data_IF_547095202441
#
_entry.id   IF_547095202441
#
_cell.length_a   1.000
_cell.length_b   1.000
_cell.length_c   1.000
_cell.angle_alpha   90.00
_cell.angle_beta   90.00
_cell.angle_gamma   90.00
#
_symmetry.space_group_name_H-M   'P 1'
#
loop_
_entity.id
_entity.type
_entity.pdbx_description
1 polymer ?
#
# COMPACT_ATOMS: atom_id res chain seq x y z
N UNK A 1 -18.41 -3.51 -8.26
CA UNK A 1 -17.87 -3.98 -7.60
C UNK A 1 -18.41 -3.86 -6.21
N UNK A 2 -17.27 -4.67 -5.11
CA UNK A 2 -17.67 -4.69 -3.56
C UNK A 2 -16.30 -3.82 -3.29
N UNK A 3 -15.18 -3.45 -3.67
CA UNK A 3 -14.39 -2.91 -3.69
C UNK A 3 -14.70 -1.19 -3.25
N UNK A 4 -13.98 -0.76 -1.85
CA UNK A 4 -14.30 0.48 -1.35
C UNK A 4 -13.14 1.06 -0.97
N UNK A 5 -13.06 2.59 -1.08
CA UNK A 5 -11.49 2.78 -0.55
C UNK A 5 -11.27 3.18 0.84
N UNK A 6 -10.15 2.69 0.87
CA UNK A 6 -9.74 2.39 2.39
C UNK A 6 -9.36 3.63 3.18
N UNK A 7 -9.40 4.69 2.33
CA UNK A 7 -9.53 5.68 3.24
C UNK A 7 -10.66 6.38 4.45
N UNK A 8 -11.88 5.15 3.61
CA UNK A 8 -13.33 5.02 4.59
C UNK A 8 -13.23 4.27 5.74
N UNK A 9 -12.17 3.42 5.84
CA UNK A 9 -12.26 2.17 6.73
C UNK A 9 -12.29 2.62 8.45
N UNK A 10 -11.40 3.82 8.64
CA UNK A 10 -11.87 4.05 9.77
C UNK A 10 -12.74 4.79 9.96
N UNK A 11 -13.42 5.39 9.17
CA UNK A 11 -15.43 5.73 9.84
C UNK A 11 -16.13 4.68 9.84
N UNK A 12 -16.14 3.62 8.60
CA UNK A 12 -17.02 2.44 8.56
C UNK A 12 -16.59 1.21 9.62
N UNK A 13 -15.55 1.57 10.42
CA UNK A 13 -15.41 0.95 12.01
C UNK A 13 -15.93 1.88 13.01
N UNK A 14 -16.11 2.93 13.19
CA UNK A 14 -16.17 4.01 14.14
C UNK A 14 -17.58 4.07 14.22
N UNK A 15 -17.95 4.38 12.83
CA UNK A 15 -19.06 4.47 12.76
C UNK A 15 -20.75 4.09 13.37
N UNK A 16 -21.31 4.04 14.62
CA UNK A 16 -22.42 2.83 15.19
C UNK A 16 -23.38 3.07 14.05
N UNK A 17 -23.81 1.72 13.69
CA UNK A 17 -25.33 1.54 12.80
C UNK A 17 -25.30 0.09 12.11
N UNK A 18 -26.00 0.18 11.39
CA UNK A 18 -26.43 -0.65 10.08
C UNK A 18 -25.40 -0.50 8.89
N UNK A 19 -24.75 -1.61 8.65
CA UNK A 19 -23.59 -1.70 7.97
C UNK A 19 -21.82 -1.30 8.41
N UNK A 20 -21.96 -0.99 10.05
CA UNK A 20 -20.54 -1.01 10.79
C UNK A 20 -20.00 -2.71 10.61
N UNK A 21 -18.81 -2.04 9.95
CA UNK A 21 -17.72 -3.14 10.45
C UNK A 21 -16.99 -3.13 11.28
N UNK A 22 -17.14 -4.92 11.81
CA UNK A 22 -16.81 -4.58 13.25
C UNK A 22 -15.67 -6.07 13.11
N UNK A 23 -15.45 -6.48 12.07
CA UNK A 23 -14.64 -7.38 11.87
C UNK A 23 -14.04 -7.39 10.76
N UNK A 24 -12.78 -7.71 10.59
CA UNK A 24 -11.74 -7.16 9.83
C UNK A 24 -10.59 -8.24 9.47
N UNK A 25 -10.24 -8.63 8.02
CA UNK A 25 -9.33 -10.02 7.62
C UNK A 25 -8.49 -8.84 6.74
N UNK A 26 -7.21 -8.93 7.27
CA UNK A 26 -6.09 -7.97 6.65
C UNK A 26 -5.25 -9.06 5.91
N UNK A 27 -5.01 -9.09 5.06
CA UNK A 27 -3.91 -10.01 3.91
C UNK A 27 -2.66 -8.79 3.77
N UNK A 28 -1.63 -9.31 4.19
CA UNK A 28 -0.45 -8.82 3.60
C UNK A 28 -0.20 -7.52 3.66
N UNK A 29 -0.76 -6.43 4.23
CA UNK A 29 -1.13 -5.19 4.97
C UNK A 29 -0.80 -4.55 5.95
N UNK A 30 -0.59 -3.21 5.80
CA UNK A 30 -0.19 -2.31 6.55
C UNK A 30 -0.78 -0.74 7.02
N UNK A 31 -2.08 -1.00 6.71
CA UNK A 31 -2.92 -0.09 6.13
C UNK A 31 -2.78 1.47 7.60
N UNK A 32 -1.90 0.78 8.38
CA UNK A 32 -2.27 2.04 9.71
C UNK A 32 -0.43 2.87 9.17
N UNK A 33 0.38 2.20 8.61
CA UNK A 33 1.35 3.03 7.77
C UNK A 33 1.13 3.13 6.95
N UNK A 34 -0.17 2.78 5.89
CA UNK A 34 -0.18 3.24 4.33
C UNK A 34 -1.18 4.07 4.13
N UNK A 35 -1.95 4.42 5.13
CA UNK A 35 -3.47 4.85 4.71
C UNK A 35 -3.24 6.34 5.56
N UNK A 36 -3.78 7.77 5.02
CA UNK A 36 -3.63 9.24 5.44
C UNK A 36 -4.57 8.61 7.29
N UNK A 37 -4.27 9.45 7.89
CA UNK A 37 -4.31 9.42 9.10
C UNK A 37 -4.70 7.96 10.26
N UNK A 38 -2.88 7.45 9.73
CA UNK A 38 -2.88 6.43 10.60
C UNK A 38 -3.23 6.39 11.98
N UNK A 39 -3.14 7.13 12.94
CA UNK A 39 -2.71 7.03 14.40
C UNK A 39 -4.51 7.01 14.55
N UNK A 40 -5.53 7.65 13.74
CA UNK A 40 -6.71 7.59 13.87
C UNK A 40 -7.83 5.83 13.63
N UNK A 41 -6.62 5.38 12.56
CA UNK A 41 -6.95 3.65 11.99
C UNK A 41 -6.25 2.99 13.05
N UNK A 42 -5.24 3.05 13.75
CA UNK A 42 -5.02 2.67 15.13
C UNK A 42 -5.45 2.18 15.34
N UNK A 43 -6.31 3.09 16.17
CA UNK A 43 -7.44 3.39 17.46
C UNK A 43 -8.43 3.11 17.25
N UNK A 44 -9.32 2.97 15.79
CA UNK A 44 -10.69 2.27 15.42
C UNK A 44 -10.35 0.78 15.22
N UNK A 45 -8.80 0.02 14.89
CA UNK A 45 -8.58 -1.19 15.01
C UNK A 45 -8.85 -1.70 16.45
N UNK A 46 -7.96 -1.35 17.21
CA UNK A 46 -8.35 -1.36 18.80
C UNK A 46 -9.74 -1.81 18.88
N UNK A 47 -10.71 -1.05 18.86
CA UNK A 47 -12.17 -1.34 19.17
C UNK A 47 -13.03 -2.29 18.03
N UNK A 48 -12.55 -3.20 17.12
CA UNK A 48 -13.28 -4.38 16.50
C UNK A 48 -13.24 -5.27 17.53
N UNK A 49 -14.47 -6.29 17.11
CA UNK A 49 -15.34 -7.32 17.85
C UNK A 49 -13.97 -9.08 17.49
N UNK A 50 -13.61 -8.68 16.11
CA UNK A 50 -12.56 -9.47 15.75
C UNK A 50 -11.62 -9.35 14.94
N UNK A 51 -10.61 -9.50 14.83
CA UNK A 51 -9.20 -9.38 13.55
C UNK A 51 -8.53 -10.38 13.69
N UNK A 52 -8.41 -10.84 12.12
CA UNK A 52 -7.89 -11.95 11.72
C UNK A 52 -6.88 -11.56 10.70
N UNK A 53 -5.27 -11.38 11.08
CA UNK A 53 -4.11 -11.32 10.16
C UNK A 53 -3.52 -12.42 9.49
N UNK A 54 -3.45 -12.36 8.02
CA UNK A 54 -2.65 -13.19 7.37
C UNK A 54 -1.56 -12.38 6.90
N UNK A 55 -0.28 -12.81 7.58
CA UNK A 55 1.22 -11.90 7.61
C UNK A 55 2.22 -12.79 8.12
N UNK A 56 3.27 -12.19 7.74
CA UNK A 56 4.68 -12.62 8.45
C UNK A 56 5.13 -12.21 9.87
N UNK A 57 4.77 -10.35 9.61
CA UNK A 57 5.02 -9.74 10.80
C UNK A 57 3.85 -9.68 11.79
N UNK A 58 3.99 -9.26 13.04
CA UNK A 58 3.12 -8.33 14.11
C UNK A 58 3.89 -7.05 13.40
N UNK A 59 3.26 -6.19 12.90
CA UNK A 59 3.05 -5.05 12.50
C UNK A 59 2.19 -3.85 13.28
N UNK A 60 2.32 -2.92 12.82
CA UNK A 60 1.53 -1.62 13.49
C UNK A 60 -0.17 -1.79 13.05
N UNK A 61 -0.30 -3.07 11.95
CA UNK A 61 -1.89 -3.01 11.89
C UNK A 61 -2.22 -4.94 12.40
N UNK A 62 -1.19 -5.45 12.29
CA UNK A 62 -1.29 -6.81 12.34
C UNK A 62 -1.23 -7.25 14.21
N UNK A 63 -0.49 -6.33 15.14
CA UNK A 63 -0.50 -6.35 16.65
C UNK A 63 -1.93 -6.04 16.67
N UNK A 64 -2.98 -5.75 16.19
CA UNK A 64 -4.78 -5.39 16.77
C UNK A 64 -5.15 -6.87 16.75
N UNK A 65 -4.81 -8.03 15.45
CA UNK A 65 -4.96 -9.18 15.37
C UNK A 65 -5.34 -10.07 16.14
N UNK A 66 -6.74 -10.73 16.41
CA UNK A 66 -7.13 -11.34 17.65
C UNK A 66 -6.35 -13.06 17.21
N UNK A 67 -5.88 -12.88 15.95
CA UNK A 67 -5.75 -14.38 15.23
C UNK A 67 -4.45 -13.95 13.97
N UNK A 68 -2.88 -14.12 13.78
CA UNK A 68 -1.71 -13.96 12.90
C UNK A 68 -1.80 -15.73 12.11
N UNK A 69 -2.25 -15.49 11.13
CA UNK A 69 -2.07 -17.04 10.12
C UNK A 69 -0.69 -16.66 9.27
N UNK A 70 0.20 -16.79 9.15
CA UNK A 70 1.92 -17.03 8.93
C UNK A 70 1.48 -17.82 7.69
N UNK A 71 1.41 -17.29 6.64
CA UNK A 71 1.48 -18.02 4.89
C UNK A 71 3.67 -18.11 5.22
N UNK A 72 3.43 -18.92 3.83
CA UNK A 72 4.81 -19.68 3.77
C UNK A 72 5.62 -18.32 3.08
N UNK A 73 6.90 -18.24 3.09
CA UNK A 73 7.89 -17.28 2.54
C UNK A 73 7.80 -17.52 0.68
N UNK A 74 8.28 -16.27 -0.09
CA UNK A 74 8.40 -16.34 -1.22
C UNK A 74 9.40 -17.13 -2.11
N UNK A 75 10.32 -18.03 -1.41
CA UNK A 75 10.71 -18.83 -1.64
C UNK A 75 10.45 -20.01 -1.24
N UNK A 76 9.32 -20.68 -0.83
CA UNK A 76 8.54 -21.81 -0.19
C UNK A 76 7.60 -22.09 -1.05
N UNK A 77 7.57 -21.08 -1.76
CA UNK A 77 6.28 -21.44 -3.41
C UNK A 77 6.79 -21.01 -4.47
N UNK A 78 5.90 -21.69 -5.49
CA UNK A 78 5.84 -21.37 -6.93
C UNK A 78 5.06 -20.35 -7.21
N UNK A 79 5.47 -19.50 -8.33
CA UNK A 79 5.62 -18.13 -8.21
C UNK A 79 5.48 -18.40 -9.68
N UNK A 80 3.83 -17.53 -10.63
CA UNK A 80 3.85 -17.17 -12.32
C UNK A 80 3.70 -15.96 -11.94
N UNK A 81 4.32 -14.64 -12.65
CA UNK A 81 3.87 -13.53 -12.38
C UNK A 81 2.13 -12.92 -13.51
N UNK A 82 0.94 -12.80 -13.04
CA UNK A 82 0.48 -12.60 -13.69
C UNK A 82 -0.10 -11.24 -13.88
N UNK A 83 0.31 -10.44 -13.25
CA UNK A 83 0.13 -8.90 -13.04
C UNK A 83 0.99 -7.98 -13.41
N UNK A 84 2.17 -7.69 -13.19
CA UNK A 84 3.67 -6.71 -12.95
C UNK A 84 3.70 -7.63 -14.56
N UNK A 85 3.37 -8.84 -14.84
CA UNK A 85 4.12 -8.82 -15.77
C UNK A 85 3.21 -8.42 -17.33
N UNK A 86 2.05 -7.52 -17.34
CA UNK A 86 1.56 -7.02 -18.15
C UNK A 86 2.52 -5.28 -18.24
N UNK A 87 3.28 -5.41 -17.85
CA UNK A 87 4.57 -4.21 -17.60
C UNK A 87 5.36 -4.22 -18.13
N UNK A 88 5.74 -5.78 -18.47
CA UNK A 88 6.60 -6.29 -19.60
C UNK A 88 7.47 -5.28 -20.83
N UNK A 89 8.11 -5.27 -21.44
CA UNK A 89 8.79 -4.97 -22.43
C UNK A 89 8.69 -5.88 -23.28
N UNK A 90 8.50 -6.64 -23.72
CA UNK A 90 8.76 -8.12 -24.00
C UNK A 90 7.14 -9.15 -23.92
N UNK A 91 6.66 -9.56 -24.89
CA UNK A 91 5.95 -10.97 -24.54
C UNK A 91 6.79 -12.04 -24.26
N UNK A 92 6.95 -12.64 -22.18
CA UNK A 92 7.54 -13.32 -21.98
C UNK A 92 6.53 -14.01 -20.93
N UNK A 93 7.00 -15.62 -20.71
CA UNK A 93 6.63 -16.39 -19.64
C UNK A 93 7.60 -16.81 -18.83
N UNK A 94 7.06 -16.93 -17.62
CA UNK A 94 8.58 -17.74 -16.81
C UNK A 94 7.92 -18.17 -15.52
N UNK A 95 8.12 -19.17 -15.76
CA UNK A 95 7.94 -20.24 -14.01
C UNK A 95 9.26 -20.03 -13.23
N UNK A 96 8.83 -19.73 -11.96
CA UNK A 96 9.81 -19.56 -10.74
C UNK A 96 9.52 -20.45 -9.63
N UNK A 97 10.21 -22.10 -9.52
CA UNK A 97 9.78 -23.12 -9.12
C UNK A 97 10.02 -22.18 -7.52
N UNK A 98 9.32 -23.37 -6.50
CA UNK A 98 9.84 -23.13 -5.19
C UNK A 98 11.46 -23.59 -5.03
N UNK A 99 12.10 -22.83 -4.02
CA UNK A 99 13.65 -23.07 -3.67
C UNK A 99 13.71 -24.12 -2.41
N UNK A 100 12.90 -23.43 -1.47
CA UNK A 100 12.80 -24.48 -0.26
C UNK A 100 11.57 -25.52 -0.38
N UNK A 101 11.28 -26.10 0.27
CA UNK A 101 10.25 -27.40 0.70
C UNK A 101 9.50 -26.49 1.80
N UNK A 102 8.00 -26.74 1.61
CA UNK A 102 7.20 -26.04 2.08
C UNK A 102 7.10 -26.94 3.45
N UNK A 103 7.17 -26.52 4.67
CA UNK A 103 7.24 -27.09 6.00
C UNK A 103 5.46 -27.81 6.24
N UNK A 104 5.44 -29.00 6.84
CA UNK A 104 4.48 -29.50 6.89
C UNK A 104 3.24 -29.28 7.81
N UNK A 105 3.40 -27.97 8.41
CA UNK A 105 2.22 -27.54 9.42
C UNK A 105 1.84 -25.73 8.43
N UNK A 106 3.00 -25.78 7.84
CA UNK A 106 3.20 -24.29 6.83
C UNK A 106 2.05 -24.51 5.88
N UNK A 107 1.04 -23.22 5.31
CA UNK A 107 0.10 -22.71 4.53
C UNK A 107 0.19 -22.12 3.42
N UNK A 108 -0.30 -22.16 2.31
CA UNK A 108 0.39 -21.03 1.23
C UNK A 108 -0.88 -20.00 1.59
N UNK A 109 -0.33 -18.92 1.04
CA UNK A 109 -1.95 -17.67 1.29
C UNK A 109 -2.94 -18.59 0.56
N UNK A 110 -3.14 -18.95 -0.37
CA UNK A 110 -4.14 -19.27 -1.57
C UNK A 110 -5.13 -20.36 -0.68
N UNK A 111 -4.01 -21.16 -0.05
CA UNK A 111 -4.88 -22.93 1.36
C UNK A 111 -5.74 -21.67 2.63
N UNK A 112 -5.05 -20.81 3.08
CA UNK A 112 -5.47 -19.85 4.41
C UNK A 112 -7.10 -19.65 3.46
N UNK A 113 -6.79 -18.80 2.54
CA UNK A 113 -7.71 -17.87 2.03
C UNK A 113 -9.05 -19.14 1.70
N UNK A 114 -8.55 -20.45 1.11
CA UNK A 114 -9.85 -21.33 1.07
C UNK A 114 -10.33 -21.74 2.27
N UNK A 115 -9.00 -22.27 3.28
CA UNK A 115 -9.85 -23.15 4.36
C UNK A 115 -11.16 -21.59 5.52
N UNK A 116 -10.45 -20.65 5.38
CA UNK A 116 -11.04 -19.06 5.77
C UNK A 116 -12.70 -19.40 5.05
N UNK A 117 -12.59 -19.29 3.61
CA UNK A 117 -14.34 -19.02 3.24
C UNK A 117 -14.70 -20.31 3.29
N UNK A 118 -14.15 -21.52 3.58
CA UNK A 118 -15.18 -22.48 3.60
C UNK A 118 -15.51 -22.30 5.19
N UNK A 119 -14.64 -22.32 6.33
CA UNK A 119 -15.23 -22.05 7.57
C UNK A 119 -16.47 -20.71 7.59
N UNK A 120 -15.95 -19.33 7.10
CA UNK A 120 -17.04 -18.78 7.01
C UNK A 120 -18.37 -19.24 6.56
N UNK A 121 -18.69 -20.12 5.36
CA UNK A 121 -20.16 -20.68 4.92
C UNK A 121 -20.29 -21.79 5.67
N UNK A 122 -19.86 -22.69 6.31
CA UNK A 122 -20.11 -23.20 7.66
C UNK A 122 -20.56 -22.89 8.26
N UNK A 123 -19.89 -21.66 9.38
CA UNK A 123 -20.18 -21.20 10.15
C UNK A 123 -22.05 -20.17 10.15
N UNK A 124 -22.25 -19.57 8.79
CA UNK A 124 -23.37 -19.18 8.24
C UNK A 124 -24.31 -20.45 8.23
N UNK A 125 -24.36 -21.35 8.71
CA UNK A 125 -25.47 -22.44 8.40
C UNK A 125 -25.10 -23.14 6.99
N UNK A 126 -24.60 -22.73 5.91
CA UNK A 126 -24.54 -23.24 4.71
C UNK A 126 -23.51 -24.28 4.28
N UNK A 127 -23.81 -25.19 3.16
CA UNK A 127 -23.37 -26.24 2.30
C UNK A 127 -22.31 -25.35 1.26
N UNK A 128 -21.06 -25.72 1.29
CA UNK A 128 -20.59 -24.96 -0.01
C UNK A 128 -21.43 -25.51 -1.26
N UNK A 129 -21.77 -24.73 -2.36
CA UNK A 129 -21.93 -25.37 -3.49
C UNK A 129 -21.08 -26.31 -4.26
N UNK A 130 -21.71 -27.10 -4.92
CA UNK A 130 -20.71 -27.70 -5.81
C UNK A 130 -19.55 -27.24 -6.93
N UNK A 131 -20.17 -25.80 -7.18
CA UNK A 131 -18.98 -25.15 -8.04
C UNK A 131 -18.16 -24.64 -6.91
N UNK A 132 -18.45 -24.33 -5.49
CA UNK A 132 -17.55 -23.64 -4.80
C UNK A 132 -16.33 -24.92 -4.04
N UNK A 133 -17.02 -25.93 -4.07
CA UNK A 133 -16.13 -27.10 -4.04
C UNK A 133 -14.88 -27.21 -4.79
N UNK A 134 -15.36 -27.49 -5.87
CA UNK A 134 -15.07 -27.19 -7.42
C UNK A 134 -13.70 -25.80 -7.34
N UNK A 135 -13.95 -24.49 -7.41
CA UNK A 135 -13.42 -23.26 -7.13
C UNK A 135 -12.08 -24.07 -6.37
N UNK A 136 -12.76 -23.92 -5.14
CA UNK A 136 -11.67 -23.82 -3.80
C UNK A 136 -10.89 -25.73 -3.94
N UNK A 137 -10.97 -26.25 -4.50
CA UNK A 137 -9.73 -27.31 -4.45
C UNK A 137 -8.95 -27.11 -6.28
N UNK A 138 -9.16 -26.10 -6.79
CA UNK A 138 -8.26 -26.29 -7.72
C UNK A 138 -7.26 -25.61 -7.62
N UNK A 139 -5.81 -26.12 -7.04
CA UNK A 139 -4.29 -25.20 -7.03
C UNK A 139 -4.60 -24.32 -8.28
N UNK A 140 -3.74 -23.04 -7.86
CA UNK A 140 -3.27 -21.52 -8.57
C UNK A 140 -2.40 -22.31 -9.71
N UNK A 141 -1.82 -23.24 -9.61
CA UNK A 141 -0.68 -23.91 -10.83
C UNK A 141 -1.49 -24.26 -11.60
N UNK A 142 -2.78 -25.47 -11.57
CA UNK A 142 -3.83 -25.58 -12.32
C UNK A 142 -4.40 -24.95 -13.02
N UNK A 143 -4.49 -23.35 -12.36
CA UNK A 143 -5.10 -22.41 -13.40
C UNK A 143 -4.52 -21.61 -14.38
N UNK A 144 -3.26 -21.40 -13.62
CA UNK A 144 -1.74 -21.17 -14.81
C UNK A 144 -1.77 -22.13 -15.82
N UNK A 145 -1.71 -23.43 -15.55
CA UNK A 145 -1.19 -24.51 -16.19
C UNK A 145 -2.42 -24.35 -17.41
N UNK A 146 -3.55 -24.08 -17.29
CA UNK A 146 -4.92 -23.89 -18.22
C UNK A 146 -4.84 -22.83 -19.17
N UNK A 147 -4.37 -21.66 -18.65
CA UNK A 147 -4.16 -20.25 -19.05
C UNK A 147 -3.20 -20.49 -20.10
N UNK A 148 -1.88 -21.11 -19.98
CA UNK A 148 -1.00 -20.87 -20.56
C UNK A 148 -0.90 -21.69 -21.78
N UNK A 149 -2.03 -23.31 -21.78
CA UNK A 149 -2.19 -24.27 -22.58
C UNK A 149 -3.55 -23.26 -23.89
N UNK A 150 -4.27 -22.69 -23.32
CA UNK A 150 -5.38 -21.90 -24.19
C UNK A 150 -4.49 -21.03 -24.86
N UNK A 151 -3.70 -20.35 -24.54
CA UNK A 151 -2.58 -19.23 -24.70
C UNK A 151 -1.41 -19.20 -25.78
N UNK A 152 -0.53 -18.43 -25.84
CA UNK A 152 0.92 -18.65 -26.61
C UNK A 152 1.20 -19.86 -26.66
N UNK A 153 1.35 -19.93 -25.26
CA UNK A 153 2.16 -21.55 -24.95
C UNK A 153 1.66 -22.83 -24.44
N UNK A 154 1.47 -22.96 -25.77
CA UNK A 154 0.67 -24.64 -25.91
C UNK A 154 2.11 -25.73 -24.83
N UNK A 155 1.89 -26.40 -23.98
CA UNK A 155 2.60 -27.20 -23.18
C UNK A 155 2.39 -26.92 -21.86
N UNK A 156 1.84 -25.68 -21.53
CA UNK A 156 1.42 -25.11 -20.14
C UNK A 156 2.41 -25.16 -19.02
N UNK A 157 2.50 -24.87 -17.90
CA UNK A 157 3.40 -24.50 -16.58
C UNK A 157 4.35 -25.74 -17.02
N UNK A 158 4.46 -26.93 -17.38
CA UNK A 158 5.62 -28.00 -17.64
C UNK A 158 6.59 -27.36 -18.60
N UNK A 159 5.96 -26.97 -19.81
CA UNK A 159 7.03 -26.49 -21.35
C UNK A 159 8.13 -25.24 -20.23
N UNK A 160 7.04 -24.11 -19.36
CA UNK A 160 7.80 -22.92 -18.90
C UNK A 160 8.56 -23.28 -17.83
N UNK A 161 8.80 -24.51 -17.58
CA UNK A 161 9.44 -24.49 -16.18
C UNK A 161 10.36 -25.25 -16.42
N UNK A 162 10.59 -25.86 -17.64
CA UNK A 162 11.76 -26.94 -18.42
C UNK A 162 12.89 -25.34 -18.69
N UNK A 163 12.85 -24.18 -18.72
CA UNK A 163 13.25 -22.64 -18.98
C UNK A 163 13.45 -21.74 -18.28
N UNK A 164 14.38 -22.48 -17.07
CA UNK A 164 14.25 -21.26 -15.94
C UNK A 164 14.68 -19.54 -16.49
N UNK A 165 15.48 -19.26 -17.42
CA UNK A 165 15.18 -17.98 -17.86
C UNK A 165 14.44 -17.66 -18.65
N UNK A 166 12.97 -18.35 -18.53
CA UNK A 166 11.85 -17.98 -19.17
C UNK A 166 11.95 -18.78 -20.55
N UNK A 167 10.50 -18.19 -21.61
CA UNK A 167 10.27 -18.33 -22.61
C UNK A 167 10.12 -16.98 -23.52
N UNK A 168 10.80 -16.54 -24.28
CA UNK A 168 10.07 -15.18 -25.00
C UNK A 168 9.29 -15.49 -26.58
N UNK A 169 8.29 -14.60 -25.94
CA UNK A 169 6.84 -14.66 -26.95
C UNK A 169 7.11 -13.68 -28.28
N UNK A 170 8.14 -13.06 -28.14
CA UNK A 170 8.12 -11.82 -29.38
C UNK A 170 7.67 -10.58 -28.66
N UNK A 171 8.04 -9.60 -29.41
CA UNK A 171 8.18 -8.10 -29.39
C UNK A 171 6.50 -7.64 -28.56
N UNK A 172 6.26 -6.78 -28.30
CA UNK A 172 4.83 -6.34 -28.22
C UNK A 172 4.02 -5.77 -29.00
N UNK A 173 2.96 -6.20 -29.69
CA UNK A 173 2.34 -5.61 -30.79
C UNK A 173 1.36 -5.18 -30.21
N UNK A 174 1.05 -3.89 -30.92
CA UNK A 174 -0.68 -3.04 -30.76
C UNK A 174 -1.57 -3.94 -30.95
N UNK A 175 -2.50 -3.67 -30.31
CA UNK A 175 -3.64 -4.92 -30.04
C UNK A 175 -4.99 -4.12 -29.86
N UNK A 176 -4.77 -1.95 -30.34
CA UNK A 176 -6.37 -1.61 -30.27
C UNK A 176 -6.54 -1.24 -31.89
N UNK A 177 -7.53 -1.45 -32.41
CA UNK A 177 -8.43 -1.19 -31.27
C UNK A 177 -8.85 -2.71 -31.21
N UNK A 178 -8.93 -3.49 -31.34
CA UNK A 178 -9.53 -5.03 -31.56
C UNK A 178 -9.91 -5.75 -30.48
N UNK A 179 -9.05 -5.12 -29.43
CA UNK A 179 -8.73 -5.63 -28.06
C UNK A 179 -10.00 -5.26 -26.95
N UNK A 180 -10.25 -3.68 -27.48
CA UNK A 180 -11.65 -3.36 -26.88
C UNK A 180 -12.42 -4.11 -26.47
N UNK A 181 -13.09 -3.79 -25.17
CA UNK A 181 -14.16 -4.75 -25.13
C UNK A 181 -15.87 -4.13 -24.90
N UNK A 182 -15.48 -2.28 -25.30
CA UNK A 182 -16.22 -1.90 -25.22
C UNK A 182 -17.28 -1.95 -26.84
N UNK A 183 -18.58 -1.69 -27.04
CA UNK A 183 -19.40 -1.96 -28.03
C UNK A 183 -19.11 -1.44 -28.93
N UNK A 184 -18.65 -0.08 -28.91
CA UNK A 184 -18.24 1.00 -29.99
C UNK A 184 -16.72 0.48 -30.43
N UNK A 185 -15.78 -0.27 -29.62
CA UNK A 185 -14.45 -0.42 -30.14
C UNK A 185 -13.61 0.91 -29.64
N UNK A 186 -14.25 2.14 -29.52
CA UNK A 186 -14.04 2.98 -29.20
C UNK A 186 -13.37 3.57 -27.58
N UNK A 187 -12.41 4.19 -26.96
CA UNK A 187 -11.99 4.84 -25.87
C UNK A 187 -12.91 5.80 -25.73
N UNK A 188 -14.02 5.80 -24.40
CA UNK A 188 -14.77 7.18 -23.87
C UNK A 188 -13.97 7.59 -23.17
N UNK A 189 -13.17 8.99 -23.71
CA UNK A 189 -12.52 10.01 -22.87
C UNK A 189 -13.38 10.82 -22.00
N UNK A 190 -14.63 11.01 -22.84
CA UNK A 190 -15.38 12.22 -21.60
C UNK A 190 -16.62 11.35 -21.11
N UNK A 191 -16.50 10.02 -20.01
CA UNK A 191 -17.54 9.47 -19.49
C UNK A 191 -18.05 9.90 -18.60
N UNK A 192 -19.24 9.67 -18.28
CA UNK A 192 -19.95 10.53 -17.15
C UNK A 192 -19.59 10.79 -15.63
N UNK A 193 -18.63 9.90 -14.96
CA UNK A 193 -18.35 9.45 -14.05
C UNK A 193 -17.06 10.99 -13.71
N UNK A 194 -16.05 10.79 -14.76
CA UNK A 194 -14.88 11.90 -14.23
C UNK A 194 -15.25 13.07 -15.10
N UNK A 195 -16.36 13.06 -15.61
CA UNK A 195 -16.83 14.44 -16.28
C UNK A 195 -18.07 15.10 -15.56
N UNK A 196 -19.00 14.42 -14.44
CA UNK A 196 -19.66 15.29 -13.00
C UNK A 196 -17.91 15.97 -12.02
N UNK A 197 -16.50 15.15 -12.20
CA UNK A 197 -16.28 16.20 -11.61
C UNK A 197 -15.61 17.14 -11.86
N UNK A 198 -15.77 17.31 -13.53
CA UNK A 198 -15.00 18.88 -13.96
C UNK A 198 -15.61 20.14 -13.44
N UNK A 199 -16.51 20.24 -13.24
CA UNK A 199 -17.41 21.59 -12.44
C UNK A 199 -16.44 21.98 -11.58
N UNK A 200 -16.21 21.06 -10.77
CA UNK A 200 -15.79 21.39 -9.33
C UNK A 200 -14.09 21.53 -9.47
N UNK A 201 -13.58 20.76 -10.64
CA UNK A 201 -12.60 21.31 -11.24
C UNK A 201 -12.20 22.62 -11.49
N UNK A 202 -13.41 23.19 -12.59
CA UNK A 202 -13.18 24.75 -12.61
C UNK A 202 -13.10 25.64 -11.58
N UNK A 203 -14.42 25.35 -10.55
CA UNK A 203 -14.08 26.44 -9.63
C UNK A 203 -12.60 26.21 -8.77
N UNK A 204 -12.21 25.40 -8.48
CA UNK A 204 -10.40 25.00 -7.94
C UNK A 204 -9.30 26.16 -9.19
N UNK A 205 -9.85 25.59 -10.75
CA UNK A 205 -9.14 26.43 -11.02
C UNK A 205 -9.19 27.81 -11.31
N UNK A 206 -10.34 28.16 -11.08
CA UNK A 206 -10.97 29.95 -10.60
C UNK A 206 -10.22 30.61 -9.38
N UNK A 207 -10.80 29.95 -8.43
CA UNK A 207 -9.55 30.53 -7.61
C UNK A 207 -8.11 30.40 -7.22
N UNK A 208 -7.74 29.76 -8.31
CA UNK A 208 -5.83 29.76 -8.42
C UNK A 208 -5.31 28.89 -7.62
N UNK A 209 -3.61 28.76 -7.72
CA UNK A 209 -2.92 27.69 -6.86
C UNK A 209 -3.58 27.89 -5.53
N UNK A 210 -2.95 26.84 -5.39
CA UNK A 210 -2.99 26.69 -3.61
C UNK A 210 -2.07 27.87 -2.60
N UNK A 211 -3.19 28.88 -1.96
CA UNK A 211 -2.61 29.45 -1.54
C UNK A 211 -2.13 29.03 0.34
N UNK A 212 -0.85 29.12 0.07
CA UNK A 212 0.00 28.87 1.53
C UNK A 212 -0.28 30.39 2.38
N UNK A 213 -0.13 30.20 3.98
CA UNK A 213 -0.07 30.79 4.14
C UNK A 213 1.28 31.34 4.57
N UNK A 214 2.14 32.72 4.73
CA UNK A 214 3.21 32.73 4.61
C UNK A 214 4.59 32.07 5.06
N UNK A 215 4.22 31.16 6.25
CA UNK A 215 5.04 30.15 7.04
C UNK A 215 5.01 29.01 6.71
N UNK A 216 3.85 28.61 5.78
CA UNK A 216 3.65 27.42 5.31
C UNK A 216 4.48 26.99 4.07
N UNK A 217 4.49 25.43 3.78
CA UNK A 217 5.10 24.62 3.23
C UNK A 217 4.21 23.98 2.44
N UNK A 218 4.47 22.94 1.14
CA UNK A 218 3.76 21.95 0.99
C UNK A 218 4.44 20.06 1.15
N UNK A 219 4.20 19.72 1.24
CA UNK A 219 4.52 18.59 2.12
C UNK A 219 4.44 17.05 0.90
N UNK A 220 5.52 16.86 -0.01
CA UNK A 220 5.38 15.73 -0.49
C UNK A 220 6.13 14.40 -0.36
N UNK A 221 5.15 13.35 -0.42
CA UNK A 221 5.62 12.20 -0.31
C UNK A 221 7.14 11.52 -1.25
N UNK A 222 8.10 10.57 -0.56
CA UNK A 222 8.84 10.36 -1.26
C UNK A 222 9.16 8.60 -1.11
N UNK A 223 9.76 7.84 -2.07
CA UNK A 223 9.28 6.58 -2.29
C UNK A 223 11.07 6.43 -2.35
N UNK A 224 11.39 5.06 -1.74
CA UNK A 224 12.57 4.92 -1.91
C UNK A 224 12.56 3.27 -2.63
N UNK A 225 13.24 2.37 -3.51
CA UNK A 225 13.59 1.59 -4.31
C UNK A 225 13.98 0.36 -2.78
N UNK A 226 14.56 0.89 -1.47
CA UNK A 226 15.24 -0.30 -1.18
C UNK A 226 14.18 -0.44 0.07
N UNK A 227 13.13 0.21 0.13
CA UNK A 227 11.74 0.30 1.26
C UNK A 227 10.92 -0.32 1.12
N UNK A 228 10.40 -0.36 -0.40
CA UNK A 228 9.34 -1.15 -0.93
C UNK A 228 8.02 -0.77 -0.18
N UNK A 229 7.65 0.56 -0.03
CA UNK A 229 6.92 1.11 1.49
C UNK A 229 7.54 0.90 2.87
N UNK A 230 7.01 0.44 3.74
CA UNK A 230 7.46 -0.90 4.74
C UNK A 230 7.80 -1.80 4.89
N UNK A 231 8.17 -2.57 3.91
CA UNK A 231 7.86 -3.99 3.59
C UNK A 231 9.57 -4.48 4.22
N UNK A 232 10.35 -3.87 3.27
CA UNK A 232 11.95 -3.98 3.25
C UNK A 232 12.56 -3.21 4.65
N UNK A 233 12.13 -2.88 5.40
CA UNK A 233 12.88 -2.25 6.61
C UNK A 233 13.08 -3.35 7.47
N UNK A 234 12.42 -4.10 7.66
CA UNK A 234 12.80 -5.51 8.71
C UNK A 234 14.18 -6.53 8.21
N UNK A 235 14.55 -5.90 7.03
CA UNK A 235 16.13 -6.65 6.33
C UNK A 235 17.15 -5.88 6.58
N UNK A 236 18.32 -6.30 7.25
CA UNK A 236 19.08 -5.27 7.94
C UNK A 236 20.45 -4.97 6.54
N UNK A 237 20.12 -5.92 5.73
CA UNK A 237 21.10 -5.53 4.34
C UNK A 237 20.23 -4.38 3.48
N UNK A 238 19.20 -4.40 3.38
CA UNK A 238 18.22 -3.17 2.50
C UNK A 238 18.70 -1.86 3.57
N UNK A 239 18.46 -1.88 4.78
CA UNK A 239 18.95 -0.86 5.18
C UNK A 239 19.89 -0.31 5.65
N UNK A 240 20.90 -1.08 5.08
CA UNK A 240 22.55 -0.40 5.39
C UNK A 240 22.68 0.74 4.68
N UNK A 241 23.59 1.93 5.52
CA UNK A 241 24.25 3.21 4.92
C UNK A 241 23.40 4.10 5.60
N UNK A 242 23.35 5.64 4.79
CA UNK A 242 23.09 6.37 5.79
C UNK A 242 21.85 6.59 5.85
N UNK A 243 20.95 6.94 6.89
CA UNK A 243 19.63 7.40 7.37
C UNK A 243 18.97 8.26 6.10
N UNK A 244 18.02 7.08 5.91
CA UNK A 244 16.88 7.94 4.35
C UNK A 244 15.86 8.67 4.44
N UNK A 245 15.53 8.64 6.16
CA UNK A 245 14.06 9.20 6.84
C UNK A 245 15.08 10.46 7.39
N UNK A 246 14.89 11.24 6.18
CA UNK A 246 14.97 13.21 6.21
C UNK A 246 13.80 13.53 5.79
N UNK A 247 13.92 15.20 6.71
CA UNK A 247 12.78 15.66 5.58
C UNK A 247 13.57 16.63 4.60
N UNK A 248 13.78 16.56 3.53
CA UNK A 248 14.36 17.18 2.25
C UNK A 248 13.90 18.32 2.17
N UNK A 249 14.36 19.89 2.26
CA UNK A 249 14.31 21.20 2.21
C UNK A 249 15.04 21.86 2.03
N UNK A 250 14.63 22.85 0.93
CA UNK A 250 15.49 24.13 0.15
C UNK A 250 16.26 24.54 1.31
N UNK A 251 17.18 24.61 1.25
CA UNK A 251 18.19 26.02 2.07
C UNK A 251 17.44 27.18 2.18
N UNK A 252 17.15 28.26 1.29
CA UNK A 252 16.50 29.12 1.77
C UNK A 252 15.37 29.35 2.56
N UNK A 253 14.85 27.85 2.49
CA UNK A 253 13.42 28.01 3.35
C UNK A 253 14.08 26.95 4.64
N UNK A 254 14.86 26.91 5.00
CA UNK A 254 15.51 26.41 6.33
C UNK A 254 16.12 28.02 6.90
N UNK A 255 16.93 28.73 5.91
CA UNK A 255 17.66 29.71 6.37
C UNK A 255 16.39 30.67 6.99
N UNK A 256 15.33 30.94 6.17
CA UNK A 256 14.07 31.62 6.82
C UNK A 256 13.67 31.27 8.15
N UNK A 257 13.75 30.16 8.52
CA UNK A 257 13.51 29.34 9.87
C UNK A 257 14.21 29.25 11.17
N UNK A 258 15.53 29.98 10.59
CA UNK A 258 17.01 29.57 11.37
C UNK A 258 17.27 27.98 11.60
N UNK A 259 16.51 27.54 10.53
CA UNK A 259 17.28 25.70 11.10
C UNK A 259 18.37 25.51 10.23
N UNK A 260 19.47 24.57 10.64
CA UNK A 260 20.41 24.40 9.70
C UNK A 260 19.93 22.77 9.37
N UNK A 261 20.81 22.52 8.30
CA UNK A 261 21.32 21.77 8.00
C UNK A 261 21.43 20.29 9.16
N UNK A 262 20.39 19.30 8.96
CA UNK A 262 20.92 17.80 10.29
C UNK A 262 20.05 18.42 11.07
N UNK A 263 19.42 19.54 11.70
CA UNK A 263 18.33 19.73 13.31
C UNK A 263 17.25 18.66 12.66
N UNK A 264 17.14 18.24 13.87
CA UNK A 264 15.63 17.83 14.10
C UNK A 264 14.44 18.75 14.68
N UNK A 265 13.47 19.01 13.32
CA UNK A 265 12.21 19.93 13.07
C UNK A 265 11.13 19.38 13.61
N UNK A 266 10.19 20.01 14.03
CA UNK A 266 9.02 19.80 14.23
C UNK A 266 8.13 20.11 12.84
N UNK A 267 7.45 19.11 12.37
CA UNK A 267 6.77 19.31 11.01
C UNK A 267 5.06 19.12 11.65
N UNK A 268 4.64 20.55 11.47
CA UNK A 268 2.64 20.48 12.08
C UNK A 268 1.99 20.34 10.86
N UNK A 269 1.04 19.88 10.30
CA UNK A 269 0.01 20.11 10.17
C UNK A 269 -1.42 20.12 10.39
N UNK A 270 -2.65 20.57 9.92
CA UNK A 270 -4.24 20.54 10.23
C UNK A 270 -4.10 19.20 11.43
N UNK A 271 -3.72 17.94 10.67
CA UNK A 271 -3.98 16.43 11.17
C UNK A 271 -3.23 16.14 12.12
N UNK A 272 -1.85 16.30 12.19
CA UNK A 272 -1.19 16.19 13.09
C UNK A 272 0.58 16.58 13.47
N UNK A 273 1.47 15.90 14.22
CA UNK A 273 2.82 16.43 14.73
C UNK A 273 3.56 15.64 14.85
N UNK A 274 4.98 15.91 13.71
CA UNK A 274 5.60 15.03 13.86
C UNK A 274 6.98 15.46 13.71
N UNK A 275 8.29 14.66 14.56
CA UNK A 275 9.81 15.47 14.63
C UNK A 275 10.67 14.81 13.75
N UNK A 276 11.47 15.32 13.06
CA UNK A 276 12.45 14.25 12.11
C UNK A 276 13.84 15.39 11.80
N UNK A 277 14.93 14.72 11.54
CA UNK A 277 15.63 15.00 11.22
C UNK A 277 15.16 15.67 10.05
N UNK A 278 15.82 17.20 9.28
CA UNK A 278 15.98 17.80 8.23
C UNK A 278 17.52 18.01 7.26
N UNK A 279 17.31 17.62 5.86
CA UNK A 279 18.64 17.84 5.17
C UNK A 279 18.24 18.82 4.25
N UNK A 280 19.46 19.83 4.10
CA UNK A 280 19.39 20.59 3.14
C UNK A 280 19.56 19.92 1.57
N UNK A 281 18.65 20.42 0.60
CA UNK A 281 19.18 19.89 -0.60
C UNK A 281 18.63 20.51 -1.71
N UNK A 282 19.46 21.34 -2.46
CA UNK A 282 19.30 22.16 -3.59
C UNK A 282 18.20 21.57 -4.82
N UNK A 283 17.86 20.34 -4.93
CA UNK A 283 16.77 19.91 -5.43
C UNK A 283 15.63 20.03 -5.21
N UNK A 284 15.38 20.37 -3.78
CA UNK A 284 14.05 20.60 -3.71
C UNK A 284 13.79 21.94 -4.25
N UNK A 285 12.27 22.41 -5.00
CA UNK A 285 11.86 23.53 -5.20
C UNK A 285 11.50 24.24 -3.71
N UNK A 286 11.43 25.57 -3.68
CA UNK A 286 11.47 26.74 -2.44
C UNK A 286 9.97 26.33 -2.15
N UNK A 287 9.03 26.55 -0.88
CA UNK A 287 8.28 26.14 -0.66
C UNK A 287 7.65 24.32 -0.56
N UNK A 288 8.09 23.69 -0.82
CA UNK A 288 8.06 21.95 -1.03
C UNK A 288 9.08 21.73 -0.11
N UNK A 289 8.69 20.75 0.71
CA UNK A 289 9.58 19.68 1.64
C UNK A 289 8.99 18.21 1.22
N UNK A 290 10.25 17.33 1.37
CA UNK A 290 9.56 15.72 1.56
C UNK A 290 9.97 14.56 2.57
N UNK A 291 8.92 13.96 2.25
CA UNK A 291 9.67 13.17 3.80
C UNK A 291 9.25 11.63 2.92
N UNK A 292 10.14 10.65 3.60
CA UNK A 292 9.89 9.23 2.92
C UNK A 292 8.46 8.63 3.46
N UNK A 293 8.27 7.64 2.85
CA UNK A 293 6.94 6.96 3.21
C UNK A 293 7.14 6.02 4.28
N UNK A 294 6.43 5.00 4.57
CA UNK A 294 6.71 3.92 5.97
C UNK A 294 7.15 4.05 6.63
N UNK A 295 7.79 5.20 7.40
CA UNK A 295 8.24 4.64 8.66
C UNK A 295 7.97 5.27 9.84
N UNK A 296 8.12 4.76 11.25
CA UNK A 296 7.70 5.36 12.33
C UNK A 296 7.25 3.66 13.21
N UNK A 297 7.87 2.60 12.93
CA UNK A 297 8.21 1.29 13.20
C UNK A 297 7.81 1.55 14.88
N UNK A 298 8.83 1.60 15.30
CA UNK A 298 9.76 2.16 17.24
C UNK A 298 8.31 2.99 17.77
N UNK A 299 7.65 3.57 17.29
CA UNK A 299 6.57 4.27 17.74
C UNK A 299 5.14 4.00 18.36
N UNK A 300 5.54 2.60 18.19
CA UNK A 300 3.89 1.73 18.26
C UNK A 300 4.20 0.49 19.37
N UNK A 301 3.50 0.68 20.80
CA UNK A 301 3.79 -0.25 20.94
C UNK A 301 3.40 -2.12 20.43
N UNK A 302 3.54 -3.03 20.94
CA UNK A 302 3.27 -4.07 20.82
C UNK A 302 4.13 -4.86 18.82
N UNK A 303 4.11 -3.66 18.23
CA UNK A 303 5.11 -4.07 16.80
C UNK A 303 6.52 -5.03 17.60
N UNK A 304 6.33 -6.19 16.27
CA UNK A 304 7.72 -7.24 16.70
C UNK A 304 7.77 -7.40 15.79
N UNK A 305 8.80 -6.53 14.98
CA UNK A 305 9.44 -6.21 13.98
C UNK A 305 11.22 -6.18 14.25
N UNK A 306 12.44 -6.94 14.58
CA UNK A 306 13.34 -6.85 15.07
C UNK A 306 14.26 -5.45 14.83
N UNK A 307 14.05 -5.63 13.57
CA UNK A 307 15.34 -4.77 13.04
C UNK A 307 14.82 -3.21 13.06
N UNK A 308 13.26 -3.38 12.14
CA UNK A 308 12.35 -2.22 11.94
C UNK A 308 12.06 -1.04 12.78
N UNK A 309 11.91 -1.47 14.02
CA UNK A 309 11.82 -0.79 15.13
C UNK A 309 12.85 -0.20 15.77
N UNK A 310 14.32 -0.42 15.04
CA UNK A 310 15.67 0.26 15.35
C UNK A 310 15.82 1.35 14.43
N UNK A 311 14.73 2.03 13.36
CA UNK A 311 14.99 2.43 12.84
C UNK A 311 14.30 3.45 13.15
N UNK A 312 14.75 5.00 13.22
CA UNK A 312 14.43 6.63 13.41
C UNK A 312 13.35 6.57 12.42
N UNK A 313 12.63 7.57 13.01
CA UNK A 313 11.77 8.26 11.84
C UNK A 313 10.84 8.56 12.37
N UNK A 314 9.49 8.89 11.73
CA UNK A 314 8.15 8.87 11.44
C UNK A 314 7.36 8.53 10.59
N UNK A 315 5.50 8.19 10.92
CA UNK A 315 4.98 8.07 9.75
C UNK A 315 4.91 9.81 9.10
N UNK A 316 4.80 9.35 7.87
CA UNK A 316 4.60 11.04 7.12
C UNK A 316 2.97 10.73 7.36
N UNK A 317 2.00 9.87 7.34
CA UNK A 317 0.83 9.73 7.53
C UNK A 317 0.26 10.16 8.69
N UNK A 318 0.96 10.56 9.71
CA UNK A 318 0.18 11.21 10.70
C UNK A 318 -0.12 12.93 10.45
N UNK A 319 0.77 13.43 9.63
CA UNK A 319 0.43 14.33 9.03
C UNK A 319 -1.02 14.68 7.74
N UNK A 320 -1.17 13.47 7.49
CA UNK A 320 -2.35 13.77 6.25
C UNK A 320 -3.85 13.62 6.87
N UNK A 321 -4.93 14.26 6.37
CA UNK A 321 -5.74 14.26 6.39
C UNK A 321 -6.75 12.92 5.82
N UNK A 322 -7.39 12.32 6.83
CA UNK A 322 -7.60 10.71 6.00
C UNK A 322 -9.55 11.59 5.11
N UNK A 323 -9.96 12.70 5.58
CA UNK A 323 -11.10 13.57 5.31
C UNK A 323 -10.99 14.13 3.75
N UNK A 324 -9.61 13.95 3.61
CA UNK A 324 -9.69 14.83 2.53
C UNK A 324 -8.96 13.36 1.08
N UNK A 325 -10.17 13.64 0.05
CA UNK A 325 -9.91 12.32 -0.96
C UNK A 325 -10.07 12.78 -2.51
N UNK A 326 -9.44 12.06 -3.10
CA UNK A 326 -10.08 12.41 -4.44
C UNK A 326 -11.44 11.94 -5.03
N UNK A 327 -12.21 12.91 -5.79
CA UNK A 327 -13.59 12.68 -5.72
C UNK A 327 -14.17 11.14 -6.58
N UNK A 328 -13.72 11.16 -7.78
CA UNK A 328 -14.15 10.36 -8.69
C UNK A 328 -13.56 8.84 -7.84
N UNK A 329 -12.74 8.69 -7.42
CA UNK A 329 -11.72 7.09 -6.97
C UNK A 329 -11.75 7.40 -4.91
N UNK A 330 -12.03 8.47 -4.60
CA UNK A 330 -12.35 8.54 -3.61
C UNK A 330 -10.77 8.38 -2.62
N UNK A 331 -9.51 8.31 -3.47
CA UNK A 331 -8.45 7.79 -2.89
C UNK A 331 -7.86 9.13 -1.98
N UNK A 332 -7.53 8.97 -0.69
CA UNK A 332 -6.90 9.91 -0.10
C UNK A 332 -5.63 10.51 -0.54
N UNK A 333 -5.52 11.89 -0.16
CA UNK A 333 -4.59 12.95 -1.07
C UNK A 333 -3.55 13.05 0.29
N UNK A 334 -2.34 12.14 -0.56
CA UNK A 334 -0.96 12.10 0.20
C UNK A 334 -0.24 13.18 -0.16
N UNK A 335 -0.62 14.21 -0.85
CA UNK A 335 0.73 14.96 -1.15
C UNK A 335 0.24 16.62 -1.16
N UNK A 336 1.24 17.18 -1.28
CA UNK A 336 0.35 18.72 -1.35
C UNK A 336 -0.43 19.23 -0.06
N UNK A 337 0.25 18.47 1.25
CA UNK A 337 -0.20 18.94 2.56
C UNK A 337 0.31 19.83 2.73
N UNK A 338 -0.37 21.28 3.55
CA UNK A 338 0.20 22.19 4.00
C UNK A 338 0.72 22.06 5.64
N UNK A 339 1.96 22.21 5.65
CA UNK A 339 2.62 21.82 6.45
C UNK A 339 3.25 23.36 7.01
N UNK A 340 3.80 23.17 8.77
CA UNK A 340 4.51 24.33 9.20
C UNK A 340 6.21 23.60 9.67
N UNK A 341 7.04 24.31 9.54
CA UNK A 341 8.50 24.18 10.55
C UNK A 341 8.80 24.84 11.55
N UNK A 342 9.00 24.35 12.60
CA UNK A 342 9.70 24.96 13.94
C UNK A 342 10.75 24.12 14.02
N UNK A 343 12.18 24.77 14.78
CA UNK A 343 13.16 24.20 15.51
C UNK A 343 13.10 23.77 16.42
N UNK A 344 13.67 22.25 16.85
CA UNK A 344 14.17 21.38 17.48
C UNK A 344 12.29 20.33 18.00
N UNK A 345 12.37 19.54 18.83
CA UNK A 345 11.06 18.95 19.50
C UNK A 345 9.56 19.55 19.93
N UNK A 346 8.69 19.24 19.28
CA UNK A 346 7.56 19.96 19.89
C UNK A 346 7.08 20.21 21.39
N UNK A 347 7.15 21.29 21.47
CA UNK A 347 6.76 21.67 23.29
C UNK A 347 5.53 20.79 23.82
N UNK A 348 5.25 20.53 24.78
CA UNK A 348 3.77 19.67 25.37
C UNK A 348 2.99 19.87 24.80
N UNK A 349 2.08 19.38 24.16
CA UNK A 349 0.53 19.57 24.06
C UNK A 349 -0.06 20.67 24.78
N UNK A 350 -0.59 21.38 24.19
CA UNK A 350 -1.47 22.01 24.70
C UNK A 350 -2.26 21.54 25.52
#
# INVERSE_FOLDING_TARGET
GSELPVSTLTDEILTPGEGQIRGLVSIAGNPVSSTPGGHRLDEALGGLDFMVAIDIYVNETTRHADVILPPTGPLEREHYDLIFHTLAVRNTARWSPALFEKPDDARHDWEVARDLALALIRARGEKPSVVDQGRFRVPPRMIVDGLLRVGPVRGGVKKVAKRPGGIDLGPLESVLPDRLQTPTKRIDLAHEVPMSAVAELADHLDVGPIRLAPDELLLIGRRHQRDNNSWLHNAPRLTKGRARHQLLVHPDDLAKRGIVDGDEVSVRSASGQIVVECAASEDMMRGVVSLPHGYGHGRKAGVRMRHAVTLPGASINDLTDPSRTEQVSANGVLNGVPVTLAPGPPGPPA
#
